data_IF_322336615719
#
_entry.id   IF_322336615719
#
_cell.length_a   1.000
_cell.length_b   1.000
_cell.length_c   1.000
_cell.angle_alpha   90.00
_cell.angle_beta   90.00
_cell.angle_gamma   90.00
#
_symmetry.space_group_name_H-M   'P 1'
#
loop_
_entity.id
_entity.type
_entity.pdbx_description
1 polymer ?
#
# COMPACT_ATOMS: atom_id res chain seq x y z
N UNK A 1 1.07 19.89 -0.81
CA UNK A 1 1.00 20.18 0.56
C UNK A 1 1.34 19.32 1.46
N UNK A 2 2.16 19.10 2.60
CA UNK A 2 2.31 18.61 3.34
C UNK A 2 1.29 18.11 3.85
N UNK A 3 0.78 16.90 3.90
CA UNK A 3 -0.46 16.36 4.80
C UNK A 3 0.02 15.62 5.85
N UNK A 4 0.02 16.45 7.21
CA UNK A 4 0.31 15.84 8.55
C UNK A 4 -0.49 14.15 8.30
N UNK A 5 0.69 13.35 8.82
CA UNK A 5 0.30 12.20 9.17
C UNK A 5 -1.46 11.89 10.19
N UNK A 6 -2.05 10.78 9.75
CA UNK A 6 -2.78 10.67 10.50
C UNK A 6 -2.23 9.97 11.79
N UNK A 7 -3.08 10.25 12.97
CA UNK A 7 -2.57 9.57 14.30
C UNK A 7 -2.60 7.98 14.17
N UNK A 8 -1.83 7.49 14.99
CA UNK A 8 -1.49 6.17 14.64
C UNK A 8 -2.46 4.91 14.85
N UNK A 9 -3.51 5.04 15.45
CA UNK A 9 -4.08 4.00 15.97
C UNK A 9 -5.28 4.50 14.69
N UNK A 10 -5.55 5.47 14.05
CA UNK A 10 -6.90 5.66 12.73
C UNK A 10 -5.92 5.20 11.69
N UNK A 11 -4.43 5.60 11.41
CA UNK A 11 -3.54 4.79 10.40
C UNK A 11 -3.80 3.31 9.68
N UNK A 12 -3.48 3.02 11.43
CA UNK A 12 -3.38 1.13 11.29
C UNK A 12 -4.48 0.55 11.01
N UNK A 13 -5.54 1.27 11.73
CA UNK A 13 -7.47 0.94 11.34
C UNK A 13 -7.19 0.82 9.79
N UNK A 14 -7.09 1.64 9.50
CA UNK A 14 -7.12 2.27 7.85
C UNK A 14 -6.38 1.28 7.02
N UNK A 15 -4.87 1.16 7.36
CA UNK A 15 -4.40 0.01 6.72
C UNK A 15 -4.78 -1.09 6.88
N UNK A 16 -5.05 -2.08 7.73
CA UNK A 16 -5.66 -3.04 8.09
C UNK A 16 -7.19 -3.28 7.23
N UNK A 17 -8.11 -2.44 7.29
CA UNK A 17 -9.20 -2.16 6.58
C UNK A 17 -8.78 -2.27 5.06
N UNK A 18 -7.83 -1.46 4.13
CA UNK A 18 -7.49 -1.28 3.43
C UNK A 18 -6.79 -2.60 2.54
N UNK A 19 -6.00 -3.43 3.27
CA UNK A 19 -5.37 -4.74 2.68
C UNK A 19 -6.36 -6.01 2.90
N UNK A 20 -7.40 -5.78 3.90
CA UNK A 20 -8.24 -6.62 3.93
C UNK A 20 -9.76 -6.69 3.04
N UNK A 21 -9.77 -5.59 2.54
CA UNK A 21 -10.99 -5.34 1.56
C UNK A 21 -10.70 -6.12 -0.15
N UNK A 22 -9.01 -6.03 -0.16
CA UNK A 22 -8.46 -6.78 -1.04
C UNK A 22 -9.38 -7.82 -1.53
N UNK A 23 -9.33 -8.29 -0.64
CA UNK A 23 -9.91 -9.94 -0.81
C UNK A 23 -11.34 -10.42 0.27
N UNK A 24 -11.41 -9.42 1.32
CA UNK A 24 -13.04 -9.57 2.10
C UNK A 24 -14.02 -8.22 1.25
N UNK A 25 -15.27 -8.78 1.19
CA UNK A 25 -16.45 -7.79 0.78
C UNK A 25 -16.74 -7.18 2.15
N UNK A 26 -16.66 -7.90 3.36
CA UNK A 26 -17.14 -7.17 4.52
C UNK A 26 -16.34 -5.58 4.49
N UNK A 27 -14.95 -5.89 4.21
CA UNK A 27 -14.54 -5.04 4.35
C UNK A 27 -14.27 -4.01 3.42
N UNK A 28 -14.93 -4.41 2.74
CA UNK A 28 -15.28 -3.11 1.18
C UNK A 28 -16.27 -2.78 1.81
N UNK A 29 -17.38 -2.93 2.49
CA UNK A 29 -18.25 -2.09 2.53
C UNK A 29 -18.20 -1.46 4.19
N UNK A 30 -17.23 -1.72 5.33
CA UNK A 30 -16.12 -1.05 6.00
C UNK A 30 -15.59 0.19 5.17
N UNK A 31 -14.79 0.09 4.10
CA UNK A 31 -14.41 1.61 3.35
C UNK A 31 -15.48 1.78 2.49
N UNK A 32 -16.44 1.83 2.24
CA UNK A 32 -17.94 2.64 1.69
C UNK A 32 -18.65 3.04 2.20
N UNK A 33 -18.76 2.70 3.73
CA UNK A 33 -19.03 3.57 5.11
C UNK A 33 -18.19 5.22 5.36
N UNK A 34 -16.88 4.71 5.16
CA UNK A 34 -16.08 5.14 5.72
C UNK A 34 -15.86 6.28 4.52
N UNK A 35 -16.22 6.42 3.53
CA UNK A 35 -16.32 7.30 2.71
C UNK A 35 -17.37 8.58 3.05
N UNK A 36 -18.13 8.51 3.71
CA UNK A 36 -19.51 9.59 3.73
C UNK A 36 -19.91 8.19 4.77
N UNK A 37 -19.00 8.71 6.18
CA UNK A 37 -19.52 8.18 7.44
C UNK A 37 -20.58 9.26 7.87
N UNK A 38 -21.34 8.23 8.54
CA UNK A 38 -22.79 8.53 8.75
C UNK A 38 -23.91 8.09 8.57
N UNK A 39 -24.68 7.88 9.69
CA UNK A 39 -26.27 6.74 9.85
C UNK A 39 -25.63 5.61 10.51
N UNK A 40 -26.27 4.79 10.17
CA UNK A 40 -26.49 3.22 10.33
C UNK A 40 -25.28 2.44 9.50
N UNK A 41 -24.16 1.86 9.46
CA UNK A 41 -22.98 1.40 8.91
C UNK A 41 -24.13 -0.13 8.50
N UNK A 42 -23.68 -0.59 6.98
CA UNK A 42 -24.51 -1.68 6.56
C UNK A 42 -24.00 -3.00 7.94
N UNK A 43 -24.72 -4.00 8.07
CA UNK A 43 -24.50 -5.35 9.14
C UNK A 43 -23.35 -5.89 8.68
N UNK A 44 -22.94 -5.92 7.24
CA UNK A 44 -21.42 -7.02 6.63
C UNK A 44 -20.44 -5.43 7.59
N UNK A 45 -20.55 -4.36 7.56
CA UNK A 45 -19.75 -3.82 7.61
C UNK A 45 -19.20 -3.11 9.44
N UNK A 46 -20.32 -3.81 10.56
CA UNK A 46 -20.32 -3.16 11.18
C UNK A 46 -19.43 -4.15 12.64
N UNK A 47 -18.90 -5.02 12.26
CA UNK A 47 -17.71 -5.76 12.79
C UNK A 47 -16.33 -5.50 12.97
N UNK A 48 -16.04 -5.28 11.51
CA UNK A 48 -15.07 -4.50 10.94
C UNK A 48 -15.05 -3.34 11.44
N UNK A 49 -15.78 -2.36 11.68
CA UNK A 49 -15.58 -0.83 12.26
C UNK A 49 -15.36 -0.83 13.67
N UNK A 50 -16.37 -2.08 14.71
CA UNK A 50 -16.19 -1.79 15.51
C UNK A 50 -14.48 -2.56 16.04
N UNK A 51 -14.37 -3.53 15.44
CA UNK A 51 -12.98 -4.54 15.90
C UNK A 51 -11.86 -3.59 15.54
N UNK A 52 -11.62 -2.14 14.71
CA UNK A 52 -11.26 -1.88 14.40
C UNK A 52 -11.15 0.01 15.26
N UNK A 53 -12.01 -0.04 16.05
CA UNK A 53 -12.01 0.92 16.95
C UNK A 53 -12.79 2.43 16.17
N UNK A 54 -13.31 2.37 15.22
CA UNK A 54 -13.44 3.50 14.14
C UNK A 54 -14.51 3.95 14.30
N UNK A 55 -15.55 3.02 15.35
CA UNK A 55 -17.22 3.47 15.50
C UNK A 55 -17.37 2.54 17.33
N UNK A 56 -18.33 3.13 17.79
CA UNK A 56 -18.81 2.20 18.64
C UNK A 56 -19.49 0.84 18.44
N UNK A 57 -19.78 -0.10 19.15
CA UNK A 57 -20.32 -0.96 18.60
C UNK A 57 -21.83 -0.53 18.55
N UNK A 58 -22.30 -1.10 17.12
CA UNK A 58 -23.49 0.11 17.52
C UNK A 58 -23.63 0.92 16.94
N UNK A 59 -22.76 2.00 16.91
CA UNK A 59 -22.77 3.38 16.58
C UNK A 59 -23.19 3.79 15.22
N UNK A 60 -23.33 5.46 15.10
CA UNK A 60 -23.23 5.43 13.87
C UNK A 60 -22.60 6.35 13.04
N UNK A 61 -21.54 6.91 14.10
CA UNK A 61 -20.59 7.82 13.49
C UNK A 61 -19.05 7.43 14.02
N UNK A 62 -17.74 7.83 13.47
CA UNK A 62 -16.70 7.83 13.97
C UNK A 62 -16.44 8.31 15.40
N UNK A 63 -15.70 7.19 16.15
CA UNK A 63 -15.34 8.01 17.20
C UNK A 63 -14.76 9.44 17.63
N UNK A 64 -15.10 9.99 18.55
CA UNK A 64 -14.61 11.55 18.66
C UNK A 64 -13.09 11.57 18.96
N UNK A 65 -11.90 10.83 18.61
CA UNK A 65 -10.80 10.57 18.45
C UNK A 65 -10.46 10.68 17.08
N UNK A 66 -11.03 10.55 16.37
CA UNK A 66 -11.52 10.26 14.84
C UNK A 66 -11.83 11.17 13.73
N UNK A 67 -12.98 11.82 14.32
CA UNK A 67 -14.17 12.40 13.73
C UNK A 67 -13.12 13.79 13.44
N UNK A 68 -12.21 14.43 13.63
CA UNK A 68 -11.22 15.65 13.05
C UNK A 68 -10.67 15.30 11.94
N UNK A 69 -10.12 13.69 11.77
CA UNK A 69 -9.98 13.03 10.59
C UNK A 69 -10.78 12.55 9.63
N UNK A 70 -11.71 12.83 9.85
CA UNK A 70 -12.99 12.11 9.09
C UNK A 70 -12.50 12.79 7.38
N UNK A 71 -12.05 13.34 6.88
CA UNK A 71 -12.22 14.08 5.00
C UNK A 71 -10.92 13.17 5.13
N UNK A 72 -9.87 12.81 5.94
CA UNK A 72 -8.34 12.36 5.68
C UNK A 72 -8.70 10.97 5.24
N UNK A 73 -9.57 10.24 6.43
CA UNK A 73 -9.95 8.72 6.39
C UNK A 73 -10.87 8.56 5.28
N UNK A 74 -11.95 9.66 5.13
CA UNK A 74 -12.55 9.03 3.72
C UNK A 74 -11.92 9.30 1.97
N UNK A 75 -10.79 9.64 2.17
CA UNK A 75 -9.75 10.18 1.33
C UNK A 75 -9.14 8.94 0.83
N UNK A 76 -8.76 8.28 2.24
CA UNK A 76 -7.53 6.98 2.24
C UNK A 76 -8.91 5.86 2.13
N UNK A 77 -10.26 5.89 2.45
CA UNK A 77 -11.11 4.73 1.87
C UNK A 77 -11.79 5.02 0.69
N UNK A 78 -11.54 5.89 0.17
CA UNK A 78 -11.81 5.97 -1.42
C UNK A 78 -10.63 5.27 -2.39
N UNK A 79 -9.37 5.72 -2.10
CA UNK A 79 -7.95 5.11 -2.59
C UNK A 79 -7.91 3.49 -2.30
N UNK A 80 -8.21 3.06 -1.02
CA UNK A 80 -8.77 1.85 -0.79
C UNK A 80 -9.39 0.74 -1.56
N UNK A 81 -10.77 1.81 -1.71
CA UNK A 81 -11.66 0.84 -2.74
C UNK A 81 -11.09 0.69 -4.49
N UNK A 82 -10.55 1.98 -4.56
CA UNK A 82 -10.12 1.75 -6.01
C UNK A 82 -8.97 0.51 -5.97
N UNK A 83 -8.42 0.43 -5.06
CA UNK A 83 -7.27 -0.49 -5.07
C UNK A 83 -7.64 -2.26 -5.08
N UNK A 84 -8.37 -1.78 -4.18
CA UNK A 84 -9.53 -3.12 -4.22
C UNK A 84 -9.92 -4.08 -5.13
N UNK A 85 -11.09 -2.88 -5.48
CA UNK A 85 -11.61 -3.10 -7.41
C UNK A 85 -10.43 -3.47 -7.81
N UNK A 86 -9.72 -3.10 -8.30
CA UNK A 86 -7.99 -3.24 -9.31
C UNK A 86 -7.50 -5.03 -9.14
N UNK A 87 -7.27 -5.13 -7.75
CA UNK A 87 -6.75 -6.15 -7.59
C UNK A 87 -8.37 -7.42 -7.92
N UNK A 88 -9.16 -7.34 -7.21
CA UNK A 88 -10.32 -8.11 -7.81
C UNK A 88 -10.46 -8.38 -8.92
N UNK A 89 -10.43 -7.18 -9.97
CA UNK A 89 -10.50 -7.23 -11.44
C UNK A 89 -9.15 -7.44 -12.32
N UNK A 90 -8.11 -7.24 -11.37
CA UNK A 90 -6.70 -8.40 -12.30
C UNK A 90 -6.93 -9.84 -12.21
N UNK A 91 -7.54 -10.64 -11.27
CA UNK A 91 -7.75 -11.56 -11.36
C UNK A 91 -6.76 -12.52 -11.13
N UNK A 92 -5.81 -12.48 -9.94
CA UNK A 92 -4.32 -12.72 -9.80
C UNK A 92 -4.67 -14.47 -9.45
N UNK A 93 -3.75 -15.00 -10.21
CA UNK A 93 -3.74 -16.81 -10.17
C UNK A 93 -3.89 -17.18 -9.02
N UNK A 94 -5.02 -18.00 -8.62
CA UNK A 94 -5.59 -18.50 -7.51
C UNK A 94 -5.22 -19.72 -6.22
N UNK A 95 -4.02 -19.75 -7.57
CA UNK A 95 -3.09 -20.98 -6.67
C UNK A 95 -1.82 -20.57 -6.95
N UNK A 96 -1.43 -19.20 -6.84
CA UNK A 96 -0.24 -18.38 -6.99
C UNK A 96 -0.05 -18.47 -5.30
N UNK A 97 1.46 -18.88 -5.39
CA UNK A 97 1.99 -19.03 -3.86
C UNK A 97 1.77 -17.11 -3.15
N UNK A 98 2.09 -17.54 -1.96
CA UNK A 98 2.05 -16.74 -0.85
C UNK A 98 2.83 -15.51 -1.40
N UNK A 99 4.41 -15.31 -1.97
CA UNK A 99 4.70 -14.06 -2.16
C UNK A 99 4.47 -13.70 -3.58
N UNK A 100 4.18 -14.10 -4.55
CA UNK A 100 2.72 -14.08 -5.26
C UNK A 100 1.81 -12.97 -5.47
N UNK A 101 1.19 -13.68 -4.42
CA UNK A 101 0.18 -12.90 -4.29
C UNK A 101 0.13 -11.87 -3.64
N UNK A 102 1.27 -11.60 -2.60
CA UNK A 102 1.39 -10.68 -2.10
C UNK A 102 1.83 -9.27 -3.04
N UNK A 103 2.83 -9.77 -3.42
CA UNK A 103 2.78 -9.20 -5.21
C UNK A 103 1.68 -8.28 -6.25
N UNK A 104 0.85 -9.09 -6.17
CA UNK A 104 -0.27 -8.30 -6.74
C UNK A 104 -0.75 -7.66 -6.26
N UNK A 105 -1.08 -7.48 -4.74
CA UNK A 105 -1.88 -6.96 -3.37
C UNK A 105 -1.11 -5.67 -3.82
N UNK A 106 0.38 -5.85 -3.45
CA UNK A 106 1.09 -4.80 -3.47
C UNK A 106 1.28 -3.46 -4.76
N UNK A 107 1.11 -4.25 -5.82
CA UNK A 107 0.85 -3.51 -6.95
C UNK A 107 -0.41 -2.78 -7.35
N UNK A 108 -1.41 -3.10 -6.66
CA UNK A 108 -2.93 -2.47 -6.90
C UNK A 108 -3.00 -1.25 -5.06
N UNK A 109 -2.27 -1.60 -4.34
CA UNK A 109 -2.11 -0.62 -3.45
C UNK A 109 -0.90 0.68 -3.73
N UNK A 110 0.04 0.45 -4.54
CA UNK A 110 0.81 1.09 -4.81
C UNK A 110 0.34 2.21 -5.95
N UNK A 111 -0.57 1.59 -7.07
CA UNK A 111 -1.23 2.33 -8.21
C UNK A 111 -2.07 3.49 -7.21
N UNK A 112 -2.41 3.00 -6.17
CA UNK A 112 -3.22 4.38 -5.37
C UNK A 112 -2.42 4.79 -4.18
N UNK A 113 -1.21 4.80 -4.06
CA UNK A 113 -0.11 5.65 -3.51
C UNK A 113 -0.63 4.98 -1.78
N UNK A 114 -0.94 4.18 -1.87
CA UNK A 114 -1.23 3.00 0.06
C UNK A 114 0.29 2.64 -0.24
N UNK A 115 1.30 3.15 0.04
CA UNK A 115 2.82 3.08 0.16
C UNK A 115 2.59 2.00 1.41
N UNK A 116 1.88 2.42 2.81
CA UNK A 116 2.11 1.90 3.69
C UNK A 116 1.80 0.72 3.97
N UNK A 117 0.52 0.59 3.40
CA UNK A 117 -0.21 -0.81 2.94
C UNK A 117 0.42 -1.87 2.24
N UNK A 118 1.52 -1.09 1.19
CA UNK A 118 2.29 -2.17 0.53
C UNK A 118 3.58 -2.34 1.21
N UNK A 119 4.14 -1.67 2.38
CA UNK A 119 5.07 -2.09 2.72
C UNK A 119 4.37 -3.15 3.96
N UNK A 120 3.65 -3.17 4.48
CA UNK A 120 2.58 -4.38 5.45
C UNK A 120 2.44 -5.77 4.81
N UNK A 121 1.78 -5.57 3.55
CA UNK A 121 1.61 -6.71 2.83
C UNK A 121 3.12 -7.06 2.30
N UNK A 122 3.84 -7.16 1.80
CA UNK A 122 5.09 -7.24 1.78
C UNK A 122 6.38 -7.65 2.92
N UNK A 123 6.09 -7.01 4.36
CA UNK A 123 6.96 -7.43 5.48
C UNK A 123 6.32 -8.57 6.10
N UNK A 124 5.26 -9.44 5.98
CA UNK A 124 5.15 -10.76 5.78
C UNK A 124 5.73 -11.35 5.46
N UNK A 125 6.03 -11.96 4.19
CA UNK A 125 6.63 -12.35 3.28
C UNK A 125 8.26 -11.97 3.15
N UNK A 126 8.29 -10.94 3.23
CA UNK A 126 9.99 -10.64 4.00
C UNK A 126 10.80 -10.69 4.89
N UNK A 127 10.01 -11.66 6.35
CA UNK A 127 9.93 -11.84 7.16
C UNK A 127 10.53 -13.40 7.34
N UNK A 128 9.85 -14.28 6.28
CA UNK A 128 10.34 -15.46 5.52
C UNK A 128 11.14 -15.70 4.75
N UNK A 129 11.77 -14.76 3.62
CA UNK A 129 12.21 -15.18 2.32
C UNK A 129 13.70 -15.26 2.76
N UNK A 130 14.65 -16.24 2.36
CA UNK A 130 15.80 -15.89 2.35
C UNK A 130 16.27 -15.25 1.35
N UNK A 131 17.52 -15.49 0.93
CA UNK A 131 18.36 -15.47 -0.37
C UNK A 131 18.21 -13.36 -1.16
N UNK A 132 18.16 -13.75 -2.25
CA UNK A 132 17.98 -12.52 -3.22
C UNK A 132 16.54 -12.60 -3.40
N UNK A 133 15.44 -13.07 -2.92
CA UNK A 133 14.34 -12.65 -2.93
C UNK A 133 14.06 -12.29 -1.33
N UNK A 134 14.76 -12.32 -0.48
CA UNK A 134 14.71 -11.44 0.55
C UNK A 134 15.01 -9.83 0.64
N UNK A 135 16.09 -9.74 -0.42
CA UNK A 135 16.85 -9.01 -0.50
C UNK A 135 15.67 -7.65 -1.63
N UNK A 136 15.40 -8.37 -2.82
CA UNK A 136 14.24 -7.92 -3.99
C UNK A 136 12.95 -6.99 -2.49
N UNK A 137 12.73 -8.33 -1.85
CA UNK A 137 11.29 -7.84 -0.65
C UNK A 137 11.72 -6.25 0.10
N UNK A 138 12.84 -6.23 0.39
CA UNK A 138 13.17 -5.40 1.29
C UNK A 138 13.53 -4.09 0.68
N UNK A 139 14.48 -4.27 -0.95
CA UNK A 139 14.37 -3.25 -1.67
C UNK A 139 13.04 -2.22 -2.33
N UNK A 140 11.81 -2.98 -2.74
CA UNK A 140 10.40 -2.69 -2.75
C UNK A 140 10.05 -1.81 -1.65
N UNK A 141 10.22 -2.91 -0.61
CA UNK A 141 9.79 -2.02 0.74
C UNK A 141 10.45 -0.70 1.60
N UNK A 142 11.68 -0.38 0.92
CA UNK A 142 12.14 0.46 1.28
C UNK A 142 12.07 1.50 0.32
N UNK A 143 11.62 1.55 -1.13
CA UNK A 143 11.19 1.86 -2.12
C UNK A 143 9.94 2.90 -1.66
N UNK A 144 8.69 1.81 -1.28
CA UNK A 144 7.75 2.25 -0.81
C UNK A 144 7.46 3.20 0.54
N UNK A 145 8.70 2.94 1.26
CA UNK A 145 8.46 3.65 2.81
C UNK A 145 9.19 4.76 2.00
N UNK A 146 9.83 4.84 1.08
CA UNK A 146 10.92 6.25 0.86
C UNK A 146 9.56 6.94 0.29
N UNK A 147 7.83 6.69 -0.75
CA UNK A 147 7.19 7.39 -1.08
C UNK A 147 6.59 7.62 0.34
N UNK A 148 6.04 7.15 0.95
CA UNK A 148 5.18 7.20 2.37
C UNK A 148 5.97 8.74 2.96
N UNK A 149 7.54 8.61 3.39
CA UNK A 149 8.04 9.62 3.85
C UNK A 149 7.66 10.99 3.29
N UNK A 150 8.49 10.96 2.01
CA UNK A 150 7.84 12.25 0.90
C UNK A 150 6.80 12.43 0.92
N UNK A 151 5.34 11.73 1.40
CA UNK A 151 4.14 11.94 1.38
C UNK A 151 3.86 12.76 2.70
N UNK A 152 4.62 12.76 3.67
CA UNK A 152 4.33 13.00 4.93
C UNK A 152 5.55 14.10 5.26
N UNK A 153 6.13 14.81 4.11
CA UNK A 153 7.02 16.02 4.45
C UNK A 153 8.75 15.47 4.78
N UNK A 154 8.74 13.85 5.02
CA UNK A 154 10.19 13.58 5.79
C UNK A 154 11.30 13.23 4.21
N UNK A 155 11.63 14.49 3.54
CA UNK A 155 12.72 14.34 2.66
C UNK A 155 13.63 13.78 3.14
N UNK A 156 14.84 13.74 4.87
CA UNK A 156 15.80 13.11 4.76
C UNK A 156 15.55 11.46 4.87
N UNK A 157 14.27 11.11 5.20
CA UNK A 157 13.82 9.87 5.59
C UNK A 157 14.24 9.18 4.26
N UNK A 158 13.10 9.57 3.15
CA UNK A 158 12.51 9.27 1.60
C UNK A 158 14.35 9.43 1.29
N UNK A 159 15.14 9.71 0.52
CA UNK A 159 16.48 9.68 0.22
C UNK A 159 17.04 8.51 1.13
N UNK A 160 17.18 8.18 2.30
CA UNK A 160 18.13 7.30 2.47
C UNK A 160 17.06 6.15 1.85
N UNK A 161 15.98 5.18 2.55
CA UNK A 161 15.56 4.77 1.45
C UNK A 161 15.16 4.35 0.26
N UNK A 162 15.02 5.70 -0.13
CA UNK A 162 15.09 5.40 -2.27
C UNK A 162 16.43 5.33 -2.46
N UNK A 163 17.63 5.55 -2.05
CA UNK A 163 19.11 5.01 -1.99
C UNK A 163 19.37 4.14 -1.52
N UNK A 164 18.93 3.13 -0.45
CA UNK A 164 18.93 2.05 -0.16
C UNK A 164 18.29 1.08 -0.77
N UNK A 165 17.05 1.22 -1.01
CA UNK A 165 16.07 -0.36 -1.64
C UNK A 165 16.54 -0.07 -3.11
N UNK A 166 16.90 0.91 -3.38
CA UNK A 166 17.15 0.55 -5.36
C UNK A 166 18.39 0.15 -5.14
N UNK A 167 20.12 0.37 -4.28
CA UNK A 167 20.83 -0.38 -3.91
C UNK A 167 20.79 -1.93 -4.00
N UNK A 168 19.90 -2.30 -3.33
CA UNK A 168 19.34 -3.82 -3.33
C UNK A 168 19.03 -4.04 -4.41
N UNK A 169 17.74 -3.54 -4.98
CA UNK A 169 17.13 -3.97 -6.18
C UNK A 169 18.42 -4.16 -7.18
N UNK A 170 18.88 -3.11 -7.28
CA UNK A 170 20.51 -3.54 -8.10
C UNK A 170 21.64 -4.26 -8.01
N UNK A 171 21.59 -5.12 -7.01
CA UNK A 171 22.52 -5.93 -5.98
C UNK A 171 21.71 -7.46 -6.00
N UNK A 172 20.89 -7.68 -6.49
CA UNK A 172 20.02 -9.32 -6.93
C UNK A 172 19.73 -9.40 -8.74
N UNK A 173 19.16 -10.54 -8.98
CA UNK A 173 18.66 -10.85 -10.44
C UNK A 173 18.11 -9.86 -10.75
N UNK A 174 17.03 -9.64 -11.95
CA UNK A 174 16.19 -9.50 -12.03
C UNK A 174 14.81 -10.23 -11.96
N UNK A 175 15.18 -11.35 -12.30
CA UNK A 175 14.23 -12.13 -11.76
C UNK A 175 14.01 -12.46 -10.18
N UNK A 176 14.22 -12.29 -9.32
CA UNK A 176 14.75 -12.50 -8.12
C UNK A 176 13.65 -12.16 -7.01
N UNK A 177 12.16 -11.65 -7.65
CA UNK A 177 10.90 -11.50 -7.10
C UNK A 177 9.69 -11.17 -8.28
N UNK A 178 9.60 -12.45 -9.06
CA UNK A 178 8.51 -12.41 -9.65
C UNK A 178 7.16 -12.66 -9.34
N UNK A 179 5.87 -11.41 -9.87
CA UNK A 179 6.06 -11.48 -11.10
C UNK A 179 6.59 -9.73 -11.32
N UNK A 180 6.93 -9.42 -9.91
CA UNK A 180 7.39 -7.98 -10.19
C UNK A 180 8.88 -7.30 -11.21
N UNK A 181 8.55 -6.69 -12.56
CA UNK A 181 9.56 -6.10 -13.19
C UNK A 181 10.23 -5.00 -12.25
N UNK A 182 11.44 -6.00 -11.75
CA UNK A 182 12.28 -5.04 -10.84
C UNK A 182 13.53 -4.03 -11.62
N UNK A 183 13.53 -4.16 -12.93
CA UNK A 183 14.21 -3.36 -14.23
C UNK A 183 13.24 -1.95 -14.38
N UNK A 184 12.00 -2.66 -14.73
CA UNK A 184 10.84 -1.54 -14.84
C UNK A 184 10.99 -0.27 -13.51
N UNK A 185 10.63 -1.46 -12.25
CA UNK A 185 10.60 -0.40 -11.08
C UNK A 185 12.02 0.50 -11.09
N UNK A 186 13.37 -0.04 -11.08
CA UNK A 186 14.46 0.90 -11.08
C UNK A 186 14.61 2.10 -12.29
N UNK A 187 13.92 1.81 -13.54
CA UNK A 187 13.81 3.05 -14.25
C UNK A 187 13.03 3.99 -13.66
N UNK A 188 11.84 3.43 -13.37
CA UNK A 188 11.01 4.35 -13.29
C UNK A 188 10.95 5.42 -11.69
N UNK A 189 11.69 4.45 -11.20
CA UNK A 189 12.16 5.46 -10.03
C UNK A 189 13.47 5.84 -10.05
N UNK A 190 14.30 5.75 -11.09
CA UNK A 190 15.50 6.56 -11.40
C UNK A 190 15.15 8.45 -11.21
N UNK A 191 14.16 8.96 -11.80
CA UNK A 191 13.95 10.28 -11.97
C UNK A 191 13.91 11.18 -10.14
N UNK A 192 13.06 10.16 -9.68
CA UNK A 192 12.21 10.25 -8.28
C UNK A 192 14.36 10.33 -7.44
N UNK A 193 14.80 9.28 -7.50
CA UNK A 193 16.00 9.28 -6.71
C UNK A 193 16.90 10.76 -7.23
N UNK A 194 17.03 11.22 -7.89
CA UNK A 194 17.83 11.88 -8.71
C UNK A 194 17.31 13.21 -8.19
N UNK A 195 16.23 13.53 -8.00
CA UNK A 195 15.48 14.77 -7.41
C UNK A 195 15.58 14.68 -6.09
N UNK A 196 15.36 13.23 -5.65
CA UNK A 196 15.33 13.99 -3.92
C UNK A 196 17.09 14.08 -3.84
N UNK A 197 17.60 13.32 -4.19
CA UNK A 197 19.15 13.80 -4.05
C UNK A 197 19.73 15.05 -4.16
N UNK A 198 18.88 15.87 -5.19
CA UNK A 198 19.13 17.34 -5.69
C UNK A 198 18.78 17.73 -4.98
N UNK A 199 17.55 17.85 -4.38
CA UNK A 199 16.60 18.92 -3.10
C UNK A 199 15.72 19.36 -4.35
N UNK A 200 15.50 18.56 -5.66
CA UNK A 200 14.67 19.61 -6.99
C UNK A 200 13.27 19.40 -7.12
N UNK A 201 12.57 19.88 -7.85
CA UNK A 201 10.86 19.37 -7.99
C UNK A 201 10.93 17.99 -8.20
N UNK A 202 9.96 17.56 -7.39
CA UNK A 202 9.67 16.22 -7.22
C UNK A 202 8.44 15.79 -8.58
N UNK A 203 8.98 14.69 -9.35
CA UNK A 203 7.71 13.98 -10.04
C UNK A 203 6.76 14.56 -9.69
N UNK A 204 5.53 14.15 -10.70
CA UNK A 204 4.18 14.75 -10.24
C UNK A 204 3.16 12.71 -9.47
N UNK A 205 4.02 11.97 -10.63
CA UNK A 205 3.26 10.84 -10.23
C UNK A 205 3.89 9.99 -10.06
N UNK A 206 3.92 9.05 -9.39
CA UNK A 206 4.80 7.73 -8.72
C UNK A 206 4.58 6.65 -9.92
N UNK A 207 5.32 5.65 -9.91
CA UNK A 207 5.77 4.63 -10.98
C UNK A 207 4.69 3.58 -10.65
N UNK A 208 4.17 2.91 -11.73
CA UNK A 208 3.66 2.20 -11.63
C UNK A 208 4.50 1.10 -11.41
N UNK A 209 3.99 -0.39 -10.60
CA UNK A 209 4.48 -1.41 -10.58
C UNK A 209 4.04 -2.05 -11.60
N UNK A 210 5.08 -2.41 -12.35
CA UNK A 210 4.85 -3.44 -13.30
C UNK A 210 4.87 -4.87 -12.98
N UNK A 211 4.25 -5.61 -13.44
CA UNK A 211 4.40 -7.27 -13.08
C UNK A 211 4.18 -7.65 -14.39
N UNK A 212 4.97 -8.67 -14.82
CA UNK A 212 5.20 -9.78 -16.02
C UNK A 212 3.92 -10.67 -15.90
N UNK A 213 3.40 -10.40 -17.18
CA UNK A 213 2.34 -11.54 -17.19
C UNK A 213 2.81 -12.56 -17.70
N UNK A 214 3.29 -13.14 -16.65
CA UNK A 214 3.61 -14.58 -17.37
C UNK A 214 2.48 -15.66 -18.20
N UNK A 215 2.46 -15.87 -19.26
CA UNK A 215 2.19 -17.12 -20.18
C UNK A 215 1.92 -18.27 -19.73
N UNK A 216 0.76 -18.37 -18.91
CA UNK A 216 0.48 -19.93 -18.48
C UNK A 216 1.94 -20.86 -19.64
N UNK A 217 2.48 -21.51 -18.85
CA UNK A 217 3.53 -22.39 -19.97
C UNK A 217 2.12 -23.28 -20.29
N UNK A 218 2.24 -23.88 -22.06
CA UNK A 218 1.45 -24.15 -22.46
C UNK A 218 1.24 -25.29 -22.44
#
# INVERSE_FOLDING_TARGET
MVTRGLPLPLRNALAALAIAALDDDAAVAALEWLTHPGGEPPASAQEWLARLHLVERGGTALLDVHAPHAPAAAAHAARALRAAGAHRAAAPPRAADPTTGAVWRAAALWQERLFFEVHEVLEAEWKTAVGEMRQALQGVIQIAVAYHHLAHGNLRGARTLMTEGRARLEGVASSALPPLDLRALLAATAPWAAAIGAGGPLPLDAPALVLERHAALP
#
